data_IF_400324622619
#
_entry.id   IF_400324622619
#
_cell.length_a   1.000
_cell.length_b   1.000
_cell.length_c   1.000
_cell.angle_alpha   90.00
_cell.angle_beta   90.00
_cell.angle_gamma   90.00
#
_symmetry.space_group_name_H-M   'P 1'
#
loop_
_entity.id
_entity.type
_entity.pdbx_description
1 polymer ?
2 water ?
#
# COMPACT_ATOMS: atom_id res chain seq x y z
N UNK A 1 2.58 -8.34 -2.99
CA UNK A 1 1.99 -7.07 -2.51
C UNK A 1 0.82 -6.63 -3.39
N UNK A 2 -0.23 -6.12 -2.76
CA UNK A 2 -1.40 -5.69 -3.50
C UNK A 2 -2.21 -4.67 -2.71
N UNK A 3 -2.81 -3.71 -3.43
CA UNK A 3 -3.61 -2.64 -2.83
C UNK A 3 -5.09 -2.82 -3.10
N UNK A 4 -5.90 -2.83 -2.04
CA UNK A 4 -7.33 -2.99 -2.19
C UNK A 4 -8.03 -1.65 -2.11
N UNK A 5 -9.02 -1.42 -2.98
CA UNK A 5 -9.78 -0.18 -3.00
C UNK A 5 -11.21 -0.43 -2.51
N UNK A 6 -11.57 0.23 -1.41
CA UNK A 6 -12.88 0.03 -0.80
C UNK A 6 -13.61 1.34 -0.63
N UNK A 7 -14.92 1.25 -0.38
CA UNK A 7 -15.73 2.44 -0.18
C UNK A 7 -17.23 2.16 -0.30
N UNK A 8 -18.06 3.12 0.09
CA UNK A 8 -19.48 2.92 -0.03
C UNK A 8 -19.81 3.20 -1.51
N UNK A 9 -21.05 2.94 -1.95
CA UNK A 9 -21.36 3.22 -3.36
C UNK A 9 -21.64 4.71 -3.62
N UNK A 10 -21.42 5.15 -4.85
CA UNK A 10 -21.68 6.53 -5.25
C UNK A 10 -20.73 7.64 -4.80
N UNK A 11 -19.53 7.26 -4.35
CA UNK A 11 -18.53 8.25 -3.94
C UNK A 11 -17.38 8.21 -4.96
N UNK A 12 -17.51 7.33 -5.96
CA UNK A 12 -16.50 7.22 -6.99
C UNK A 12 -15.46 6.12 -6.76
N UNK A 13 -15.74 5.22 -5.82
CA UNK A 13 -14.82 4.12 -5.52
C UNK A 13 -14.44 3.30 -6.74
N UNK A 14 -15.45 2.93 -7.52
CA UNK A 14 -15.25 2.11 -8.72
C UNK A 14 -14.51 2.92 -9.78
N UNK A 15 -14.84 4.21 -9.86
CA UNK A 15 -14.20 5.11 -10.80
C UNK A 15 -12.72 5.17 -10.45
N UNK A 16 -12.42 5.37 -9.16
CA UNK A 16 -11.02 5.43 -8.71
C UNK A 16 -10.29 4.19 -9.19
N UNK A 17 -10.89 3.01 -9.00
CA UNK A 17 -10.26 1.79 -9.46
C UNK A 17 -10.12 1.85 -10.98
N UNK A 18 -11.24 2.06 -11.67
CA UNK A 18 -11.23 2.14 -13.14
C UNK A 18 -10.16 3.12 -13.61
N UNK A 19 -10.17 4.30 -13.00
CA UNK A 19 -9.20 5.33 -13.36
C UNK A 19 -7.76 4.87 -13.16
N UNK A 20 -7.46 4.34 -11.98
CA UNK A 20 -6.10 3.90 -11.69
C UNK A 20 -5.72 2.58 -12.33
N UNK A 21 -6.70 1.85 -12.85
CA UNK A 21 -6.41 0.52 -13.43
C UNK A 21 -6.31 0.51 -14.98
N UNK A 22 -6.75 1.57 -15.66
CA UNK A 22 -6.67 1.61 -17.13
C UNK A 22 -5.21 1.46 -17.53
N UNK A 37 -10.61 -10.81 -12.67
CA UNK A 37 -11.82 -10.10 -13.08
C UNK A 37 -11.87 -8.71 -12.44
N UNK A 38 -11.84 -8.69 -11.11
CA UNK A 38 -11.88 -7.45 -10.35
C UNK A 38 -10.46 -7.06 -9.93
N UNK A 39 -9.48 -7.63 -10.61
CA UNK A 39 -8.08 -7.34 -10.30
C UNK A 39 -7.40 -6.65 -11.47
N UNK A 40 -6.60 -5.64 -11.16
CA UNK A 40 -5.91 -4.91 -12.22
C UNK A 40 -4.51 -4.53 -11.81
N UNK A 41 -3.90 -3.68 -12.62
CA UNK A 41 -2.54 -3.23 -12.34
C UNK A 41 -2.47 -1.71 -12.45
N UNK A 42 -1.97 -1.08 -11.41
CA UNK A 42 -1.82 0.36 -11.41
C UNK A 42 -0.31 0.53 -11.37
N UNK A 43 0.16 1.75 -11.16
CA UNK A 43 1.60 1.94 -11.28
C UNK A 43 2.14 2.87 -10.20
N UNK A 44 3.43 2.67 -9.86
CA UNK A 44 4.05 3.54 -8.87
C UNK A 44 5.12 4.43 -9.49
N UNK A 45 4.75 5.72 -9.66
CA UNK A 45 5.64 6.63 -10.36
C UNK A 45 6.47 7.49 -9.40
N UNK A 46 7.76 7.37 -9.61
CA UNK A 46 8.75 8.15 -8.89
C UNK A 46 9.94 8.34 -9.84
N UNK A 47 10.95 9.08 -9.42
CA UNK A 47 12.09 9.32 -10.29
C UNK A 47 12.86 8.06 -10.65
N UNK A 48 12.92 7.74 -11.94
CA UNK A 48 13.67 6.57 -12.39
C UNK A 48 15.15 6.94 -12.24
N UNK A 49 15.96 6.02 -11.72
CA UNK A 49 17.40 6.24 -11.49
C UNK A 49 18.07 7.03 -12.61
N UNK A 50 17.47 6.97 -13.82
CA UNK A 50 18.11 7.61 -14.96
C UNK A 50 17.87 9.12 -14.99
N UNK A 51 18.34 9.78 -13.92
CA UNK A 51 18.49 11.23 -13.89
C UNK A 51 19.86 11.67 -13.36
N UNK A 52 20.94 11.07 -13.90
CA UNK A 52 22.26 11.43 -13.43
C UNK A 52 23.35 11.00 -14.41
N UNK A 53 23.63 9.69 -14.42
CA UNK A 53 24.64 9.18 -15.34
C UNK A 53 24.05 8.17 -16.33
N UNK A 54 22.89 7.70 -15.87
CA UNK A 54 22.05 6.69 -16.48
C UNK A 54 21.31 7.22 -17.71
N UNK A 55 21.18 6.35 -18.72
CA UNK A 55 20.50 6.76 -19.95
C UNK A 55 20.08 5.55 -20.78
N UNK A 56 18.99 5.60 -21.58
CA UNK A 56 18.38 4.56 -22.40
C UNK A 56 18.42 3.21 -21.70
N UNK A 57 17.52 3.04 -20.72
CA UNK A 57 17.38 1.78 -19.99
C UNK A 57 16.54 0.77 -20.79
N UNK A 58 16.86 -0.54 -20.67
CA UNK A 58 15.98 -1.52 -21.31
C UNK A 58 15.12 -2.27 -20.28
N UNK A 59 14.02 -1.65 -19.83
CA UNK A 59 13.11 -2.18 -18.81
C UNK A 59 12.39 -3.47 -19.18
N UNK A 60 12.19 -4.33 -18.19
CA UNK A 60 11.50 -5.59 -18.39
C UNK A 60 10.35 -5.78 -17.41
N UNK A 61 10.58 -5.55 -16.13
CA UNK A 61 9.45 -5.75 -15.23
C UNK A 61 8.65 -4.45 -15.05
N UNK A 62 9.27 -3.33 -15.50
CA UNK A 62 8.61 -2.04 -15.36
C UNK A 62 8.53 -1.27 -16.68
N UNK A 63 8.60 0.07 -16.55
CA UNK A 63 8.52 0.91 -17.74
C UNK A 63 9.13 2.30 -17.50
N UNK A 64 9.89 2.70 -18.51
CA UNK A 64 10.54 4.01 -18.49
C UNK A 64 9.57 5.03 -19.05
N UNK A 65 9.72 6.28 -18.64
CA UNK A 65 8.81 7.34 -19.09
C UNK A 65 9.30 8.70 -18.57
N UNK A 66 9.80 9.52 -19.49
CA UNK A 66 10.28 10.86 -19.16
C UNK A 66 11.06 10.98 -17.85
N UNK A 67 12.10 10.17 -17.71
CA UNK A 67 12.90 10.23 -16.50
C UNK A 67 12.18 9.78 -15.25
N UNK A 68 11.07 9.06 -15.43
CA UNK A 68 10.30 8.56 -14.30
C UNK A 68 10.11 7.06 -14.40
N UNK A 69 10.13 6.40 -13.25
CA UNK A 69 9.94 4.96 -13.18
C UNK A 69 8.49 4.61 -12.87
N UNK A 70 7.88 3.83 -13.75
CA UNK A 70 6.50 3.39 -13.52
C UNK A 70 6.52 1.89 -13.19
N UNK A 71 6.59 1.60 -11.90
CA UNK A 71 6.64 0.24 -11.37
C UNK A 71 5.23 -0.28 -11.14
N UNK A 72 4.86 -1.42 -11.77
CA UNK A 72 3.53 -2.02 -11.63
C UNK A 72 3.18 -2.53 -10.23
N UNK A 73 1.89 -2.46 -9.89
CA UNK A 73 1.35 -2.86 -8.59
C UNK A 73 -0.06 -3.41 -8.72
N UNK A 74 -0.31 -4.56 -8.09
CA UNK A 74 -1.65 -5.16 -8.14
C UNK A 74 -2.66 -4.29 -7.42
N UNK A 75 -3.88 -4.24 -7.96
CA UNK A 75 -4.95 -3.46 -7.36
C UNK A 75 -6.24 -4.26 -7.47
N UNK A 76 -7.03 -4.24 -6.41
CA UNK A 76 -8.27 -4.99 -6.33
C UNK A 76 -9.50 -4.09 -6.11
N UNK A 77 -10.54 -4.30 -6.90
CA UNK A 77 -11.77 -3.52 -6.75
C UNK A 77 -12.58 -4.25 -5.67
N UNK A 78 -12.34 -3.88 -4.41
CA UNK A 78 -12.99 -4.51 -3.27
C UNK A 78 -14.43 -4.11 -2.99
N UNK A 79 -15.37 -4.95 -3.37
CA UNK A 79 -16.79 -4.67 -3.12
C UNK A 79 -17.67 -5.88 -3.39
N UNK A 95 -18.98 -10.64 0.05
CA UNK A 95 -17.88 -10.70 -0.90
C UNK A 95 -16.72 -9.81 -0.43
N UNK A 96 -16.90 -9.08 0.67
CA UNK A 96 -15.84 -8.24 1.19
C UNK A 96 -14.76 -9.10 1.86
N UNK A 97 -14.15 -9.97 1.06
CA UNK A 97 -13.05 -10.82 1.49
C UNK A 97 -12.08 -10.74 0.32
N UNK A 98 -12.21 -9.64 -0.42
CA UNK A 98 -11.34 -9.34 -1.55
C UNK A 98 -10.17 -8.58 -0.93
N UNK A 99 -10.38 -8.12 0.31
CA UNK A 99 -9.36 -7.36 1.03
C UNK A 99 -8.45 -8.26 1.87
N UNK A 100 -8.91 -9.47 2.15
CA UNK A 100 -8.17 -10.44 2.96
C UNK A 100 -6.65 -10.43 2.80
N UNK A 101 -6.17 -10.39 1.56
CA UNK A 101 -4.72 -10.40 1.29
C UNK A 101 -4.11 -9.05 0.98
N UNK A 102 -4.89 -7.99 1.15
CA UNK A 102 -4.40 -6.66 0.86
C UNK A 102 -3.27 -6.24 1.79
N UNK A 103 -2.25 -5.62 1.24
CA UNK A 103 -1.15 -5.13 2.05
C UNK A 103 -1.59 -3.74 2.54
N UNK A 104 -2.50 -3.12 1.81
CA UNK A 104 -2.96 -1.80 2.20
C UNK A 104 -4.25 -1.53 1.49
N UNK A 105 -5.00 -0.56 2.01
CA UNK A 105 -6.25 -0.22 1.41
C UNK A 105 -6.35 1.28 1.14
N UNK A 106 -7.01 1.63 0.05
CA UNK A 106 -7.25 3.02 -0.28
C UNK A 106 -8.76 3.19 -0.04
N UNK A 107 -9.11 3.85 1.06
CA UNK A 107 -10.53 4.04 1.34
C UNK A 107 -11.07 5.34 0.74
N UNK A 108 -11.85 5.22 -0.33
CA UNK A 108 -12.46 6.35 -1.04
C UNK A 108 -13.73 6.83 -0.34
N UNK A 109 -13.77 8.12 -0.03
CA UNK A 109 -14.92 8.70 0.65
C UNK A 109 -15.39 9.95 -0.07
N UNK A 110 -16.60 10.35 0.26
CA UNK A 110 -17.26 11.51 -0.33
C UNK A 110 -16.89 12.81 0.39
N UNK A 111 -15.93 13.57 -0.13
CA UNK A 111 -15.53 14.80 0.54
C UNK A 111 -16.69 15.81 0.71
N UNK A 112 -17.58 15.86 -0.26
CA UNK A 112 -18.70 16.78 -0.16
C UNK A 112 -19.63 16.40 0.98
N UNK A 113 -19.55 15.16 1.42
CA UNK A 113 -20.40 14.70 2.50
C UNK A 113 -21.88 14.75 2.15
N UNK A 114 -22.17 14.69 0.86
CA UNK A 114 -23.55 14.73 0.39
C UNK A 114 -24.07 13.33 0.11
N UNK A 115 -23.43 12.33 0.71
CA UNK A 115 -23.86 10.93 0.53
C UNK A 115 -24.13 10.23 1.86
N UNK A 116 -25.15 9.38 1.85
CA UNK A 116 -25.60 8.62 3.02
C UNK A 116 -24.66 7.45 3.33
N UNK A 117 -24.76 6.88 4.54
CA UNK A 117 -23.88 5.76 4.85
C UNK A 117 -24.09 4.64 3.84
N UNK A 118 -25.35 4.42 3.45
CA UNK A 118 -25.68 3.40 2.47
C UNK A 118 -25.35 3.88 1.07
N UNK A 119 -24.95 5.15 0.97
CA UNK A 119 -24.59 5.72 -0.32
C UNK A 119 -25.66 6.39 -1.16
N UNK A 120 -26.59 7.11 -0.55
CA UNK A 120 -27.65 7.77 -1.31
C UNK A 120 -27.75 9.26 -0.89
N UNK A 121 -28.12 10.15 -1.83
CA UNK A 121 -28.23 11.59 -1.56
C UNK A 121 -28.77 11.98 -0.19
N UNK A 122 -28.14 12.98 0.39
CA UNK A 122 -28.47 13.52 1.70
C UNK A 122 -27.90 14.94 1.81
N UNK A 123 -28.32 15.68 2.82
CA UNK A 123 -27.84 17.04 2.98
C UNK A 123 -26.39 17.10 3.46
N UNK A 124 -26.06 16.26 4.44
CA UNK A 124 -24.69 16.25 4.95
C UNK A 124 -24.38 15.08 5.86
N UNK A 125 -23.36 14.31 5.48
CA UNK A 125 -22.92 13.16 6.27
C UNK A 125 -21.40 13.16 6.34
N UNK A 126 -20.88 13.44 7.52
CA UNK A 126 -19.46 13.49 7.78
C UNK A 126 -18.75 12.22 7.31
N UNK A 127 -17.81 12.35 6.35
CA UNK A 127 -17.07 11.21 5.83
C UNK A 127 -16.33 10.49 6.95
N UNK A 128 -15.87 11.28 7.92
CA UNK A 128 -15.16 10.78 9.08
C UNK A 128 -15.89 9.68 9.85
N UNK A 129 -17.18 9.55 9.47
CA UNK A 129 -17.97 8.54 10.16
C UNK A 129 -17.99 7.23 9.33
N UNK A 130 -17.79 7.35 8.02
CA UNK A 130 -17.74 6.17 7.16
C UNK A 130 -16.38 5.56 7.34
N UNK A 131 -15.41 6.40 7.72
CA UNK A 131 -14.04 5.92 7.91
C UNK A 131 -14.06 5.02 9.12
N UNK A 132 -14.71 5.49 10.17
CA UNK A 132 -14.80 4.71 11.39
C UNK A 132 -15.61 3.44 11.13
N UNK A 133 -16.65 3.54 10.31
CA UNK A 133 -17.46 2.37 10.00
C UNK A 133 -16.57 1.26 9.49
N UNK A 134 -15.90 1.52 8.38
CA UNK A 134 -14.98 0.54 7.76
C UNK A 134 -14.02 -0.03 8.81
N UNK A 135 -13.45 0.87 9.59
CA UNK A 135 -12.51 0.55 10.65
C UNK A 135 -12.98 -0.60 11.55
N UNK A 136 -14.15 -0.41 12.18
CA UNK A 136 -14.72 -1.42 13.07
C UNK A 136 -15.05 -2.75 12.39
N UNK A 137 -15.49 -2.72 11.13
CA UNK A 137 -15.80 -3.97 10.46
C UNK A 137 -14.55 -4.83 10.28
N UNK A 138 -13.42 -4.20 9.98
CA UNK A 138 -12.18 -4.97 9.79
C UNK A 138 -11.67 -5.43 11.15
N UNK A 139 -11.82 -4.57 12.15
CA UNK A 139 -11.42 -4.88 13.50
C UNK A 139 -12.16 -6.07 14.07
N UNK A 140 -13.49 -6.07 13.96
CA UNK A 140 -14.24 -7.18 14.50
C UNK A 140 -14.09 -8.45 13.69
N UNK A 141 -13.85 -8.31 12.39
CA UNK A 141 -13.65 -9.46 11.51
C UNK A 141 -12.45 -10.34 12.00
N UNK A 142 -11.30 -9.68 12.19
CA UNK A 142 -10.07 -10.23 12.76
C UNK A 142 -10.30 -10.75 14.18
N UNK A 143 -10.99 -9.93 14.98
CA UNK A 143 -11.29 -10.34 16.35
C UNK A 143 -12.13 -11.62 16.38
N UNK A 144 -13.14 -11.74 15.53
CA UNK A 144 -13.97 -12.92 15.59
C UNK A 144 -13.18 -14.16 15.25
N UNK A 145 -12.22 -14.06 14.31
CA UNK A 145 -11.43 -15.22 13.95
C UNK A 145 -10.60 -15.71 15.14
N UNK A 146 -10.11 -14.79 15.96
CA UNK A 146 -9.33 -15.14 17.15
C UNK A 146 -10.21 -15.60 18.30
N UNK A 147 -11.25 -14.81 18.59
CA UNK A 147 -12.18 -15.05 19.68
C UNK A 147 -12.96 -16.36 19.55
N UNK A 148 -13.58 -16.57 18.40
CA UNK A 148 -14.32 -17.81 18.16
C UNK A 148 -13.39 -19.01 18.28
N UNK A 149 -13.70 -19.91 19.23
CA UNK A 149 -12.87 -21.08 19.40
C UNK A 149 -11.84 -20.85 20.48
N UNK A 150 -11.55 -19.58 20.76
CA UNK A 150 -10.31 -19.10 21.39
C UNK A 150 -9.98 -19.83 22.69
N UNK A 151 -10.91 -20.69 23.20
CA UNK A 151 -10.59 -21.36 24.44
C UNK A 151 -9.83 -22.65 24.11
N UNK A 152 -10.33 -23.33 23.07
CA UNK A 152 -9.72 -24.52 22.47
C UNK A 152 -8.71 -24.09 21.43
N UNK A 153 -8.02 -23.01 21.80
CA UNK A 153 -6.78 -22.69 21.16
C UNK A 153 -5.73 -22.38 22.23
N UNK A 154 -6.16 -21.72 23.29
CA UNK A 154 -5.21 -21.34 24.34
C UNK A 154 -4.66 -22.57 25.08
N UNK A 155 -5.49 -23.62 25.16
CA UNK A 155 -5.04 -24.77 25.94
C UNK A 155 -4.38 -25.84 25.06
N UNK A 156 -4.58 -25.74 23.73
CA UNK A 156 -3.86 -26.64 22.83
C UNK A 156 -2.41 -26.18 22.61
N UNK A 157 -2.00 -25.35 23.58
CA UNK A 157 -0.79 -24.55 23.33
C UNK A 157 -0.08 -24.18 24.63
N UNK A 158 -0.84 -24.29 25.75
CA UNK A 158 -0.28 -24.05 27.06
C UNK A 158 0.39 -25.31 27.61
N UNK A 159 -0.07 -26.46 27.09
CA UNK A 159 0.55 -27.72 27.49
C UNK A 159 1.38 -28.30 26.35
N UNK A 160 0.84 -28.16 25.12
CA UNK A 160 1.66 -28.49 23.95
C UNK A 160 2.80 -27.49 23.81
N UNK A 161 2.68 -26.39 24.60
CA UNK A 161 3.80 -25.45 24.73
C UNK A 161 4.14 -24.74 23.42
N UNK A 162 3.19 -24.76 22.47
CA UNK A 162 3.45 -24.10 21.19
C UNK A 162 3.88 -22.64 21.38
N UNK A 163 4.52 -22.14 20.31
CA UNK A 163 4.91 -20.75 20.28
C UNK A 163 3.72 -19.87 19.89
N UNK A 164 3.33 -19.04 20.88
CA UNK A 164 2.06 -18.31 20.79
C UNK A 164 1.99 -17.45 19.52
N UNK A 165 3.08 -16.73 19.31
CA UNK A 165 3.26 -16.01 18.06
C UNK A 165 3.02 -16.87 16.81
N UNK A 166 3.66 -18.04 16.74
CA UNK A 166 3.49 -18.91 15.57
C UNK A 166 2.08 -19.45 15.41
N UNK A 167 1.46 -19.79 16.53
CA UNK A 167 0.10 -20.33 16.50
C UNK A 167 -0.92 -19.28 16.04
N UNK A 168 -0.81 -18.07 16.55
CA UNK A 168 -1.74 -17.02 16.14
C UNK A 168 -1.43 -16.72 14.67
N UNK A 169 -0.14 -16.59 14.38
CA UNK A 169 0.31 -16.30 13.02
C UNK A 169 -0.26 -17.30 12.02
N UNK A 170 -0.21 -18.59 12.34
CA UNK A 170 -0.77 -19.58 11.43
C UNK A 170 -2.27 -19.36 11.33
N UNK A 171 -2.90 -19.19 12.49
CA UNK A 171 -4.33 -19.00 12.54
C UNK A 171 -4.79 -17.81 11.73
N UNK A 172 -3.98 -16.76 11.64
CA UNK A 172 -4.39 -15.59 10.85
C UNK A 172 -3.52 -15.46 9.59
N UNK A 173 -2.77 -16.51 9.27
CA UNK A 173 -1.92 -16.52 8.08
C UNK A 173 -2.73 -16.16 6.84
N UNK A 174 -4.02 -16.46 6.88
CA UNK A 174 -4.88 -16.16 5.73
C UNK A 174 -5.09 -14.70 5.39
N UNK A 175 -4.71 -13.81 6.28
CA UNK A 175 -4.90 -12.39 6.02
C UNK A 175 -3.58 -11.67 5.70
N UNK A 176 -2.47 -12.37 5.87
CA UNK A 176 -1.18 -11.76 5.57
C UNK A 176 -0.33 -11.45 6.80
N UNK A 177 -0.70 -12.00 7.95
CA UNK A 177 0.04 -11.75 9.18
C UNK A 177 1.34 -12.59 9.34
N UNK A 178 2.48 -11.97 9.72
CA UNK A 178 3.79 -12.47 9.99
C UNK A 178 3.78 -12.96 11.40
N UNK A 179 4.70 -13.85 11.72
CA UNK A 179 4.94 -14.21 13.08
C UNK A 179 5.62 -13.00 13.71
N UNK A 180 6.22 -12.11 12.91
CA UNK A 180 6.88 -10.93 13.47
C UNK A 180 5.83 -9.88 13.83
N UNK A 181 4.77 -9.81 13.03
CA UNK A 181 3.70 -8.83 13.29
C UNK A 181 3.05 -9.20 14.62
N UNK A 182 2.85 -10.51 14.80
CA UNK A 182 2.24 -11.03 16.01
C UNK A 182 3.14 -10.74 17.21
N UNK A 183 4.42 -11.00 17.04
CA UNK A 183 5.37 -10.76 18.13
C UNK A 183 5.32 -9.30 18.63
N UNK A 184 5.35 -8.36 17.70
CA UNK A 184 5.34 -6.94 18.03
C UNK A 184 4.05 -6.49 18.67
N UNK A 185 2.93 -6.88 18.08
CA UNK A 185 1.64 -6.48 18.62
C UNK A 185 1.54 -6.89 20.07
N UNK A 186 1.84 -8.16 20.33
CA UNK A 186 1.78 -8.68 21.69
C UNK A 186 2.71 -7.88 22.59
N UNK A 187 3.94 -7.71 22.13
CA UNK A 187 4.97 -6.99 22.87
C UNK A 187 4.48 -5.59 23.21
N UNK A 188 3.85 -4.96 22.24
CA UNK A 188 3.35 -3.59 22.39
C UNK A 188 2.21 -3.43 23.39
N UNK A 189 1.42 -4.48 23.58
CA UNK A 189 0.29 -4.43 24.50
C UNK A 189 0.51 -5.31 25.72
N UNK A 190 1.77 -5.51 26.08
CA UNK A 190 2.12 -6.32 27.25
C UNK A 190 1.25 -7.56 27.37
N UNK A 191 1.08 -8.28 26.25
CA UNK A 191 0.32 -9.52 26.38
C UNK A 191 1.22 -10.71 26.75
N UNK A 192 0.60 -11.73 27.37
CA UNK A 192 1.31 -12.88 27.91
C UNK A 192 1.47 -13.98 26.85
N UNK A 193 2.52 -14.76 27.08
CA UNK A 193 2.81 -15.91 26.22
C UNK A 193 1.79 -17.02 26.46
N UNK A 194 1.18 -17.01 27.64
CA UNK A 194 0.17 -18.00 27.97
C UNK A 194 -1.16 -17.47 27.46
N UNK A 195 -1.65 -17.97 26.33
CA UNK A 195 -2.93 -17.47 25.82
C UNK A 195 -4.11 -17.57 26.80
N UNK A 196 -4.18 -18.65 27.56
CA UNK A 196 -5.27 -18.84 28.53
C UNK A 196 -5.44 -17.63 29.45
N UNK A 197 -4.43 -16.78 29.53
CA UNK A 197 -4.50 -15.59 30.37
C UNK A 197 -5.12 -14.41 29.61
N UNK A 198 -5.18 -14.50 28.28
CA UNK A 198 -5.76 -13.44 27.44
C UNK A 198 -7.25 -13.23 27.68
N UNK A 199 -7.66 -11.97 27.82
CA UNK A 199 -9.07 -11.62 28.02
C UNK A 199 -9.68 -11.13 26.71
N UNK A 200 -11.00 -10.95 26.68
CA UNK A 200 -11.67 -10.48 25.47
C UNK A 200 -11.13 -9.10 25.11
N UNK A 201 -10.89 -8.30 26.13
CA UNK A 201 -10.36 -6.95 25.92
C UNK A 201 -9.04 -7.05 25.22
N UNK A 202 -8.25 -8.06 25.62
CA UNK A 202 -6.95 -8.29 25.01
C UNK A 202 -7.10 -8.67 23.55
N UNK A 203 -8.08 -9.51 23.27
CA UNK A 203 -8.32 -9.95 21.91
C UNK A 203 -8.72 -8.82 20.96
N UNK A 204 -9.74 -8.05 21.34
CA UNK A 204 -10.18 -6.95 20.48
C UNK A 204 -9.04 -5.94 20.29
N UNK A 205 -8.37 -5.62 21.39
CA UNK A 205 -7.25 -4.68 21.34
C UNK A 205 -6.14 -5.24 20.46
N UNK A 206 -5.90 -6.54 20.59
CA UNK A 206 -4.87 -7.17 19.77
C UNK A 206 -5.32 -7.16 18.33
N UNK A 207 -6.61 -7.39 18.10
CA UNK A 207 -7.14 -7.39 16.74
C UNK A 207 -6.93 -6.03 16.07
N UNK A 208 -7.29 -4.96 16.79
CA UNK A 208 -7.15 -3.61 16.26
C UNK A 208 -5.68 -3.32 15.93
N UNK A 209 -4.77 -3.77 16.78
CA UNK A 209 -3.37 -3.53 16.54
C UNK A 209 -2.90 -4.24 15.28
N UNK A 210 -3.50 -5.40 15.00
CA UNK A 210 -3.14 -6.17 13.82
C UNK A 210 -3.62 -5.47 12.56
N UNK A 211 -4.84 -4.93 12.63
CA UNK A 211 -5.43 -4.23 11.50
C UNK A 211 -4.55 -3.05 11.12
N UNK A 212 -4.20 -2.25 12.13
CA UNK A 212 -3.37 -1.07 11.95
C UNK A 212 -2.10 -1.35 11.17
N UNK A 213 -1.52 -2.52 11.38
CA UNK A 213 -0.29 -2.92 10.73
C UNK A 213 -0.48 -3.76 9.46
N UNK A 214 -1.52 -4.61 9.47
CA UNK A 214 -1.84 -5.53 8.36
C UNK A 214 -2.83 -4.98 7.34
N UNK A 215 -3.65 -4.04 7.76
CA UNK A 215 -4.62 -3.44 6.84
C UNK A 215 -4.53 -1.92 6.95
N UNK A 216 -3.33 -1.36 6.80
CA UNK A 216 -3.16 0.08 6.87
C UNK A 216 -3.82 0.69 5.66
N UNK A 217 -4.34 1.89 5.80
CA UNK A 217 -4.99 2.49 4.66
C UNK A 217 -4.76 3.96 4.44
N UNK A 218 -5.04 4.38 3.22
CA UNK A 218 -4.94 5.77 2.85
C UNK A 218 -6.35 6.15 2.43
N UNK A 219 -6.76 7.34 2.85
CA UNK A 219 -8.08 7.80 2.54
C UNK A 219 -8.12 8.77 1.36
N UNK A 220 -8.91 8.43 0.35
CA UNK A 220 -9.04 9.28 -0.82
C UNK A 220 -10.33 10.08 -0.63
N UNK A 221 -10.21 11.36 -0.31
CA UNK A 221 -11.38 12.23 -0.14
C UNK A 221 -11.76 12.61 -1.56
N UNK A 222 -12.57 11.74 -2.19
CA UNK A 222 -12.95 11.93 -3.58
C UNK A 222 -14.06 12.94 -3.85
N UNK A 223 -14.10 13.44 -5.07
CA UNK A 223 -15.06 14.45 -5.50
C UNK A 223 -14.67 15.79 -4.89
N UNK A 224 -13.39 15.90 -4.55
CA UNK A 224 -12.85 17.11 -3.95
C UNK A 224 -13.17 18.37 -4.75
N UNK A 225 -13.12 18.25 -6.08
CA UNK A 225 -13.43 19.34 -6.99
C UNK A 225 -14.80 19.95 -6.70
N UNK A 226 -15.74 19.12 -6.25
CA UNK A 226 -17.08 19.61 -5.95
C UNK A 226 -17.18 20.03 -4.48
N UNK A 227 -16.06 20.00 -3.77
CA UNK A 227 -16.07 20.37 -2.36
C UNK A 227 -15.23 21.61 -2.10
N UNK A 228 -15.44 22.23 -0.95
CA UNK A 228 -14.69 23.43 -0.59
C UNK A 228 -13.42 23.07 0.19
N UNK A 229 -12.42 23.95 0.10
CA UNK A 229 -11.16 23.79 0.80
C UNK A 229 -11.39 23.56 2.30
N UNK A 230 -12.42 24.22 2.82
CA UNK A 230 -12.82 24.11 4.22
C UNK A 230 -13.27 22.69 4.56
N UNK A 231 -14.10 22.13 3.67
CA UNK A 231 -14.57 20.77 3.87
C UNK A 231 -13.41 19.76 3.84
N UNK A 232 -12.55 19.94 2.82
CA UNK A 232 -11.42 19.02 2.66
C UNK A 232 -10.45 19.11 3.84
N UNK A 233 -9.98 20.33 4.09
CA UNK A 233 -9.02 20.61 5.17
C UNK A 233 -9.53 20.11 6.51
N UNK A 234 -10.85 20.08 6.68
CA UNK A 234 -11.40 19.69 7.96
C UNK A 234 -11.25 18.19 8.18
N UNK A 235 -11.56 17.43 7.11
CA UNK A 235 -11.46 15.98 7.19
C UNK A 235 -10.00 15.53 7.26
N UNK A 236 -9.14 16.21 6.47
CA UNK A 236 -7.72 15.91 6.56
C UNK A 236 -7.20 16.08 7.99
N UNK A 237 -7.50 17.23 8.59
CA UNK A 237 -7.07 17.52 9.95
C UNK A 237 -7.56 16.50 10.99
N UNK A 238 -8.86 16.27 10.99
CA UNK A 238 -9.48 15.35 11.94
C UNK A 238 -8.85 13.96 11.84
N UNK A 239 -8.81 13.42 10.65
CA UNK A 239 -8.27 12.08 10.42
C UNK A 239 -6.74 11.93 10.51
N UNK A 240 -5.98 12.98 10.20
CA UNK A 240 -4.53 12.82 10.27
C UNK A 240 -4.09 12.75 11.73
N UNK A 241 -4.97 13.11 12.64
CA UNK A 241 -4.65 13.00 14.05
C UNK A 241 -4.87 11.55 14.47
N UNK A 242 -5.78 10.88 13.77
CA UNK A 242 -6.12 9.48 14.05
C UNK A 242 -5.21 8.47 13.38
N UNK A 243 -4.13 8.93 12.76
CA UNK A 243 -3.22 8.01 12.11
C UNK A 243 -3.59 7.67 10.67
N UNK A 244 -4.35 8.56 10.02
CA UNK A 244 -4.76 8.36 8.64
C UNK A 244 -4.25 9.45 7.71
N UNK A 245 -3.77 9.03 6.54
CA UNK A 245 -3.30 9.97 5.52
C UNK A 245 -4.50 10.27 4.61
N UNK A 246 -4.85 11.54 4.46
CA UNK A 246 -5.99 11.90 3.61
C UNK A 246 -5.64 12.83 2.47
N UNK A 247 -5.99 12.43 1.26
CA UNK A 247 -5.69 13.23 0.09
C UNK A 247 -6.91 13.54 -0.79
N UNK A 248 -7.14 14.83 -1.11
CA UNK A 248 -8.28 15.18 -1.96
C UNK A 248 -8.11 14.50 -3.29
N UNK A 249 -9.22 14.23 -3.98
CA UNK A 249 -9.13 13.49 -5.23
C UNK A 249 -10.36 13.64 -6.14
N UNK A 250 -10.12 13.59 -7.45
CA UNK A 250 -11.19 13.69 -8.44
C UNK A 250 -11.02 12.52 -9.41
N UNK A 251 -11.62 11.40 -9.05
CA UNK A 251 -11.53 10.19 -9.85
C UNK A 251 -12.06 10.34 -11.27
N UNK A 252 -13.30 10.83 -11.41
CA UNK A 252 -13.90 10.99 -12.73
C UNK A 252 -12.96 11.75 -13.66
N UNK A 253 -12.27 12.74 -13.12
CA UNK A 253 -11.29 13.53 -13.85
C UNK A 253 -10.12 12.72 -14.42
N UNK A 254 -9.39 12.01 -13.54
CA UNK A 254 -8.22 11.34 -14.10
C UNK A 254 -8.61 10.22 -15.06
N UNK A 255 -9.83 9.70 -14.86
CA UNK A 255 -10.31 8.66 -15.76
C UNK A 255 -10.46 9.23 -17.16
N UNK A 256 -10.97 10.46 -17.19
CA UNK A 256 -11.09 11.16 -18.46
C UNK A 256 -9.72 11.30 -19.14
N UNK A 257 -8.88 12.15 -18.54
CA UNK A 257 -7.55 12.40 -19.12
C UNK A 257 -6.72 11.12 -19.23
N UNK A 258 -7.17 10.08 -18.50
CA UNK A 258 -6.54 8.79 -18.69
C UNK A 258 -7.06 8.13 -19.98
N UNK A 259 -8.38 8.02 -20.07
CA UNK A 259 -9.22 7.67 -21.20
C UNK A 259 -9.14 8.76 -22.24
N UNK A 260 -8.04 9.48 -22.15
CA UNK A 260 -7.53 10.13 -23.36
C UNK A 260 -6.29 9.42 -23.90
N UNK A 261 -6.53 8.29 -24.59
CA UNK A 261 -5.48 7.64 -25.33
C UNK A 261 -5.93 7.61 -26.77
N UNK A 262 -6.08 8.89 -27.21
CA UNK A 262 -5.75 9.38 -28.56
C UNK A 262 -5.65 10.94 -28.49
N UNK A 263 -6.77 11.60 -28.10
CA UNK A 263 -6.86 13.06 -28.23
C UNK A 263 -5.84 13.82 -27.37
N UNK A 264 -4.80 13.22 -26.74
CA UNK A 264 -3.87 14.14 -26.02
C UNK A 264 -3.01 13.54 -24.89
N UNK A 265 -1.98 14.31 -24.42
CA UNK A 265 -0.77 13.94 -23.68
C UNK A 265 -0.91 14.12 -22.15
N UNK A 266 -1.16 12.98 -21.45
CA UNK A 266 -1.17 12.96 -19.98
C UNK A 266 -0.21 11.90 -19.38
N UNK A 267 0.06 11.99 -18.05
CA UNK A 267 1.18 11.20 -17.51
C UNK A 267 0.90 10.10 -16.45
N UNK A 268 0.37 10.44 -15.25
CA UNK A 268 -0.36 11.71 -15.05
C UNK A 268 0.08 12.44 -13.77
N UNK A 269 0.25 13.77 -13.91
CA UNK A 269 0.36 14.64 -12.75
C UNK A 269 0.13 16.08 -13.18
N UNK A 270 1.18 16.80 -13.64
CA UNK A 270 1.09 18.22 -13.90
C UNK A 270 -0.05 18.58 -14.86
N UNK A 288 -12.63 19.21 -26.33
CA UNK A 288 -11.56 20.10 -25.88
C UNK A 288 -11.96 20.87 -24.62
N UNK A 289 -13.29 20.97 -24.41
CA UNK A 289 -13.76 21.67 -23.23
C UNK A 289 -13.62 20.82 -21.96
N UNK A 290 -12.41 20.21 -21.82
CA UNK A 290 -12.05 19.63 -20.54
C UNK A 290 -10.95 20.48 -19.88
N UNK A 291 -10.80 21.70 -20.41
CA UNK A 291 -9.88 22.66 -19.81
C UNK A 291 -10.33 23.06 -18.41
N UNK A 292 -11.55 22.64 -18.08
CA UNK A 292 -12.13 22.88 -16.78
C UNK A 292 -11.34 22.04 -15.78
N UNK A 293 -11.08 20.79 -16.13
CA UNK A 293 -10.30 19.93 -15.25
C UNK A 293 -8.93 20.56 -15.10
N UNK A 294 -8.45 21.19 -16.16
CA UNK A 294 -7.16 21.87 -16.12
C UNK A 294 -7.29 22.96 -15.09
N UNK A 295 -8.44 23.63 -15.10
CA UNK A 295 -8.71 24.73 -14.17
C UNK A 295 -9.17 24.23 -12.80
N UNK A 296 -10.36 23.68 -12.73
CA UNK A 296 -10.92 23.23 -11.46
C UNK A 296 -10.08 22.11 -10.83
N UNK A 297 -9.05 21.69 -11.58
CA UNK A 297 -8.04 20.81 -11.00
C UNK A 297 -6.64 21.34 -11.27
N UNK A 298 -6.60 22.68 -11.28
CA UNK A 298 -5.34 23.41 -11.22
C UNK A 298 -5.11 23.89 -9.78
N UNK A 299 -6.18 23.58 -9.04
CA UNK A 299 -6.37 23.99 -7.67
C UNK A 299 -5.66 23.00 -6.75
N UNK A 300 -5.56 21.72 -7.11
CA UNK A 300 -4.87 20.74 -6.27
C UNK A 300 -3.48 20.33 -6.78
N UNK A 301 -3.18 20.64 -8.04
CA UNK A 301 -1.89 20.29 -8.60
C UNK A 301 -1.91 18.94 -9.35
N UNK A 302 -3.06 18.27 -9.32
CA UNK A 302 -3.23 17.00 -9.99
C UNK A 302 -4.60 16.44 -9.65
N UNK A 303 -4.88 15.23 -10.08
CA UNK A 303 -6.16 14.60 -9.81
C UNK A 303 -6.16 13.91 -8.45
N UNK A 304 -4.99 13.89 -7.80
CA UNK A 304 -4.88 13.30 -6.49
C UNK A 304 -4.79 11.79 -6.47
N UNK A 305 -5.27 11.16 -7.52
CA UNK A 305 -5.23 9.70 -7.60
C UNK A 305 -3.82 9.17 -7.52
N UNK A 306 -2.94 9.69 -8.38
CA UNK A 306 -1.57 9.23 -8.38
C UNK A 306 -0.87 9.42 -7.04
N UNK A 307 -1.19 10.53 -6.38
CA UNK A 307 -0.63 10.88 -5.07
C UNK A 307 -0.98 9.80 -4.03
N UNK A 308 -2.25 9.41 -4.01
CA UNK A 308 -2.69 8.41 -3.07
C UNK A 308 -1.90 7.11 -3.25
N UNK A 309 -1.75 6.65 -4.49
CA UNK A 309 -1.01 5.41 -4.75
C UNK A 309 0.46 5.49 -4.36
N UNK A 310 1.08 6.65 -4.56
CA UNK A 310 2.47 6.80 -4.17
C UNK A 310 2.57 6.79 -2.64
N UNK A 311 1.58 7.37 -1.95
CA UNK A 311 1.64 7.41 -0.49
C UNK A 311 1.44 6.03 0.09
N UNK A 312 0.65 5.19 -0.59
CA UNK A 312 0.45 3.83 -0.11
C UNK A 312 1.75 3.00 -0.22
N UNK A 313 2.35 3.04 -1.40
CA UNK A 313 3.57 2.30 -1.72
C UNK A 313 4.83 2.75 -0.98
N UNK A 314 5.15 4.03 -1.10
CA UNK A 314 6.34 4.64 -0.51
C UNK A 314 6.25 5.03 0.97
N UNK A 315 5.06 5.39 1.43
CA UNK A 315 4.90 5.82 2.81
C UNK A 315 4.29 4.76 3.71
N UNK A 316 3.02 4.43 3.49
CA UNK A 316 2.36 3.43 4.32
C UNK A 316 3.23 2.19 4.43
N UNK A 317 3.42 1.52 3.29
CA UNK A 317 4.20 0.31 3.27
C UNK A 317 5.70 0.56 3.30
N UNK A 318 6.10 1.82 3.11
CA UNK A 318 7.50 2.21 3.13
C UNK A 318 8.38 1.40 2.18
N UNK A 319 7.92 1.22 0.96
CA UNK A 319 8.70 0.49 -0.04
C UNK A 319 9.63 1.49 -0.71
N UNK A 320 10.78 1.01 -1.18
CA UNK A 320 11.75 1.85 -1.87
C UNK A 320 12.17 1.09 -3.12
N UNK A 321 12.38 1.80 -4.24
CA UNK A 321 12.79 1.13 -5.48
C UNK A 321 14.28 0.74 -5.41
N UNK A 322 14.62 -0.42 -5.97
CA UNK A 322 16.00 -0.92 -5.95
C UNK A 322 16.27 -1.72 -7.23
N UNK A 323 17.41 -1.50 -7.85
CA UNK A 323 17.76 -2.18 -9.10
C UNK A 323 19.02 -3.03 -9.07
N UNK A 324 18.89 -4.35 -9.28
CA UNK A 324 20.03 -5.27 -9.28
C UNK A 324 20.62 -5.41 -10.68
N UNK A 325 21.94 -5.31 -10.75
CA UNK A 325 22.66 -5.41 -12.01
C UNK A 325 23.67 -6.55 -11.97
N UNK A 326 24.33 -6.77 -13.11
CA UNK A 326 25.34 -7.82 -13.25
C UNK A 326 26.68 -7.08 -13.30
N UNK A 327 26.58 -5.86 -13.86
CA UNK A 327 27.80 -5.09 -14.01
C UNK A 327 27.61 -3.60 -13.62
N UNK A 328 28.23 -3.19 -12.52
CA UNK A 328 28.10 -1.82 -12.04
C UNK A 328 28.87 -0.90 -12.96
N UNK A 334 22.44 -9.57 -17.00
CA UNK A 334 22.91 -10.92 -17.32
C UNK A 334 23.01 -11.12 -18.84
N UNK A 335 21.87 -10.93 -19.51
CA UNK A 335 21.68 -11.07 -20.96
C UNK A 335 22.07 -9.81 -21.74
N UNK A 336 22.54 -8.78 -20.99
CA UNK A 336 23.19 -7.66 -21.66
C UNK A 336 22.33 -6.40 -21.75
N UNK A 337 21.21 -6.41 -21.02
CA UNK A 337 20.39 -5.19 -20.96
C UNK A 337 20.73 -4.37 -19.72
N UNK A 338 20.53 -3.04 -19.83
CA UNK A 338 20.88 -2.17 -18.70
C UNK A 338 19.67 -1.84 -17.82
N UNK A 339 19.90 -1.89 -16.51
CA UNK A 339 18.87 -1.66 -15.49
C UNK A 339 17.55 -2.37 -15.83
N UNK A 340 17.62 -3.68 -16.16
CA UNK A 340 16.47 -4.53 -16.52
C UNK A 340 15.30 -4.61 -15.54
N UNK A 341 15.60 -4.83 -14.26
CA UNK A 341 14.51 -4.95 -13.28
C UNK A 341 14.57 -4.02 -12.09
N UNK A 342 13.40 -3.81 -11.49
CA UNK A 342 13.27 -2.96 -10.33
C UNK A 342 12.44 -3.69 -9.30
N UNK A 343 12.85 -3.62 -8.04
CA UNK A 343 12.09 -4.28 -6.99
C UNK A 343 11.72 -3.32 -5.85
N UNK A 344 10.49 -3.48 -5.38
CA UNK A 344 9.99 -2.69 -4.27
C UNK A 344 10.47 -3.44 -3.03
N UNK A 345 11.44 -2.87 -2.33
CA UNK A 345 11.98 -3.46 -1.11
C UNK A 345 11.46 -2.70 0.11
N UNK A 346 11.27 -3.42 1.20
CA UNK A 346 10.83 -2.79 2.42
C UNK A 346 12.02 -2.10 3.04
N UNK A 347 11.84 -0.89 3.57
CA UNK A 347 13.00 -0.18 4.15
C UNK A 347 13.53 -1.07 5.28
N UNK A 348 14.85 -1.22 5.34
CA UNK A 348 15.48 -2.06 6.33
C UNK A 348 16.00 -3.33 5.65
N UNK A 349 15.68 -3.46 4.37
CA UNK A 349 16.14 -4.60 3.60
C UNK A 349 17.64 -4.45 3.37
N UNK A 350 18.28 -5.53 2.97
CA UNK A 350 19.71 -5.50 2.71
C UNK A 350 19.91 -6.11 1.35
N UNK A 351 21.13 -6.00 0.79
CA UNK A 351 21.34 -6.58 -0.54
C UNK A 351 21.05 -8.08 -0.60
N UNK A 352 21.32 -8.80 0.48
CA UNK A 352 21.04 -10.22 0.45
C UNK A 352 19.54 -10.44 0.30
N UNK A 353 18.75 -9.55 0.87
CA UNK A 353 17.28 -9.63 0.74
C UNK A 353 16.95 -9.37 -0.71
N UNK A 354 17.68 -8.46 -1.35
CA UNK A 354 17.44 -8.16 -2.76
C UNK A 354 17.80 -9.38 -3.61
N UNK A 355 18.73 -10.19 -3.13
CA UNK A 355 19.14 -11.41 -3.84
C UNK A 355 17.99 -12.42 -3.89
N UNK A 356 17.29 -12.59 -2.77
CA UNK A 356 16.18 -13.54 -2.72
C UNK A 356 15.02 -13.15 -3.61
N UNK A 357 14.77 -11.86 -3.74
CA UNK A 357 13.69 -11.43 -4.62
C UNK A 357 13.96 -11.98 -6.02
N UNK A 358 15.23 -11.98 -6.43
CA UNK A 358 15.59 -12.50 -7.74
C UNK A 358 15.45 -14.03 -7.72
N UNK A 359 16.27 -14.71 -6.92
CA UNK A 359 16.18 -16.17 -6.86
C UNK A 359 16.79 -16.79 -5.61
N UNK A 360 16.16 -17.87 -5.14
CA UNK A 360 16.61 -18.62 -3.97
C UNK A 360 18.13 -18.78 -3.89
N UNK A 361 18.73 -19.37 -4.92
CA UNK A 361 20.17 -19.61 -4.92
C UNK A 361 21.00 -18.35 -4.82
N UNK A 362 20.62 -17.33 -5.58
CA UNK A 362 21.35 -16.07 -5.51
C UNK A 362 21.42 -15.67 -4.04
N UNK A 363 20.28 -15.77 -3.36
CA UNK A 363 20.23 -15.43 -1.95
C UNK A 363 21.06 -16.36 -1.11
N UNK A 364 20.97 -17.65 -1.40
CA UNK A 364 21.73 -18.63 -0.64
C UNK A 364 23.24 -18.47 -0.84
N UNK A 365 23.68 -18.45 -2.09
CA UNK A 365 25.10 -18.31 -2.35
C UNK A 365 25.63 -16.89 -2.21
N UNK A 366 24.90 -16.03 -1.51
CA UNK A 366 25.30 -14.64 -1.34
C UNK A 366 26.65 -14.47 -0.66
N UNK A 367 27.45 -13.56 -1.20
CA UNK A 367 28.76 -13.30 -0.60
C UNK A 367 28.80 -11.83 -0.18
N UNK A 368 28.51 -10.94 -1.12
CA UNK A 368 28.52 -9.51 -0.81
C UNK A 368 27.99 -8.72 -1.97
N UNK A 369 27.77 -7.42 -1.75
CA UNK A 369 27.24 -6.55 -2.80
C UNK A 369 28.07 -5.29 -3.00
N UNK A 370 27.86 -4.66 -4.15
CA UNK A 370 28.58 -3.43 -4.49
C UNK A 370 27.58 -2.35 -4.89
N UNK A 371 27.73 -1.17 -4.28
CA UNK A 371 26.87 -0.03 -4.56
C UNK A 371 27.23 0.50 -5.94
N UNK A 372 26.40 0.22 -6.93
CA UNK A 372 26.65 0.66 -8.31
C UNK A 372 26.68 2.16 -8.48
N UNK A 373 26.66 2.90 -7.37
CA UNK A 373 26.71 4.34 -7.42
C UNK A 373 28.02 4.78 -6.81
N UNK A 374 28.26 4.39 -5.55
CA UNK A 374 29.49 4.74 -4.86
C UNK A 374 30.65 3.95 -5.45
N UNK A 375 30.32 2.81 -6.05
CA UNK A 375 31.30 1.92 -6.67
C UNK A 375 32.14 1.17 -5.64
N UNK A 376 31.68 1.16 -4.39
CA UNK A 376 32.42 0.43 -3.36
C UNK A 376 31.60 -0.66 -2.71
N UNK A 377 32.30 -1.60 -2.09
CA UNK A 377 31.68 -2.73 -1.43
C UNK A 377 30.91 -2.27 -0.20
N UNK A 378 29.67 -2.75 -0.10
CA UNK A 378 28.75 -2.42 0.98
C UNK A 378 28.91 -3.41 2.13
N UNK A 379 28.30 -3.07 3.26
CA UNK A 379 28.33 -3.95 4.41
C UNK A 379 27.22 -4.98 4.27
N UNK A 380 27.25 -6.06 5.04
CA UNK A 380 26.21 -7.06 4.93
C UNK A 380 24.94 -6.60 5.59
N UNK A 381 25.10 -5.64 6.47
CA UNK A 381 23.99 -5.07 7.21
C UNK A 381 23.54 -3.77 6.57
N UNK A 382 24.05 -3.50 5.37
CA UNK A 382 23.71 -2.29 4.65
C UNK A 382 22.22 -2.19 4.33
N UNK A 383 21.65 -1.03 4.65
CA UNK A 383 20.23 -0.83 4.39
C UNK A 383 20.00 -0.20 3.01
N UNK A 384 19.29 -0.95 2.16
CA UNK A 384 18.93 -0.38 0.86
C UNK A 384 18.29 0.99 1.03
N UNK A 385 18.78 1.96 0.25
CA UNK A 385 18.19 3.30 0.30
C UNK A 385 17.43 3.55 -1.00
N UNK A 386 16.51 4.51 -0.95
CA UNK A 386 15.61 4.77 -2.08
C UNK A 386 16.44 4.90 -3.37
N UNK A 387 16.12 4.04 -4.35
CA UNK A 387 16.68 4.21 -5.69
C UNK A 387 18.15 3.77 -5.77
N UNK A 388 18.47 2.70 -5.04
CA UNK A 388 19.86 2.23 -5.03
C UNK A 388 20.18 1.37 -6.24
N UNK A 389 21.40 1.30 -6.78
CA UNK A 389 21.72 0.43 -7.90
C UNK A 389 22.73 -0.55 -7.27
N UNK A 390 22.49 -1.85 -7.42
CA UNK A 390 23.36 -2.81 -6.75
C UNK A 390 23.82 -4.06 -7.48
N UNK A 391 25.09 -4.43 -7.28
CA UNK A 391 25.68 -5.62 -7.88
C UNK A 391 25.75 -6.75 -6.84
N UNK A 392 25.11 -7.86 -7.15
CA UNK A 392 25.09 -9.00 -6.25
C UNK A 392 26.14 -10.06 -6.63
N UNK A 393 26.90 -10.50 -5.64
CA UNK A 393 27.93 -11.50 -5.85
C UNK A 393 27.57 -12.76 -5.08
N UNK A 394 27.32 -13.85 -5.81
CA UNK A 394 26.96 -15.11 -5.17
C UNK A 394 27.74 -16.30 -5.69
N UNK A 395 28.09 -17.20 -4.78
CA UNK A 395 28.81 -18.42 -5.15
C UNK A 395 27.84 -19.16 -6.08
#
# INVERSE_FOLDING_TARGET
MEIGVVGKPNVGKSTFFSAATLVDVEIANYPFTTIEANVGVTYAITDHPCKELGCSPNPQNYEYRNGLALIPVKMVDVAGLVPGAHEGRGLGNKFLDDLRMASALIHVVDATGKTDPEGQPTDYHDPVEDIEFLEREIDYWIYGILSKGWDKFAKRIKLQKIKLESAIAEHLSGIGVNENDVWEAMHKLNLPEDPTKWSQDDLLAFASEIRRVNKPMVIAANKADAASDEQIKRLVREEEKRGYIVIPTSAAAELTLRKAAKAGFIEYIPGASEFKVLRDXSEKQKRALMVIKEKVLDRFGSTGVQEVINRVVFDLLKLIPVYPVHDENKLTDQFGNVLPHVFLMKKGSTPRDLAFKVHTDLGKGFLYAINARTKRRVGEDYELQFNDIVKIVSVTR
#
